data_IF_456975507266
#
_entry.id   IF_456975507266
#
_cell.length_a   1.000
_cell.length_b   1.000
_cell.length_c   1.000
_cell.angle_alpha   90.00
_cell.angle_beta   90.00
_cell.angle_gamma   90.00
#
_symmetry.space_group_name_H-M   'P 1'
#
loop_
_entity.id
_entity.type
_entity.pdbx_description
1 polymer ?
#
# COMPACT_ATOMS: atom_id res chain seq x y z
N UNK A 1 11.90 -28.92 39.40
CA UNK A 1 12.02 -27.59 38.89
C UNK A 1 13.28 -27.36 37.20
N UNK A 2 12.03 -27.53 36.47
CA UNK A 2 12.60 -27.45 35.12
C UNK A 2 13.32 -25.90 34.81
N UNK A 3 14.72 -26.27 34.61
CA UNK A 3 15.29 -25.05 34.09
C UNK A 3 14.82 -24.97 32.33
N UNK A 4 14.25 -23.66 32.42
CA UNK A 4 14.15 -22.93 31.06
C UNK A 4 15.55 -23.15 30.04
N UNK A 5 15.80 -23.67 29.42
CA UNK A 5 16.86 -23.17 28.42
C UNK A 5 16.87 -21.91 27.78
N UNK A 6 17.87 -21.15 27.99
CA UNK A 6 17.64 -20.01 27.31
C UNK A 6 18.65 -20.12 25.92
N UNK A 7 17.80 -20.03 24.70
CA UNK A 7 18.67 -19.77 23.83
C UNK A 7 19.26 -18.56 23.77
N UNK A 8 21.00 -17.86 23.46
CA UNK A 8 21.47 -17.15 23.17
C UNK A 8 21.41 -16.69 21.97
N UNK A 9 20.78 -15.51 21.26
CA UNK A 9 20.28 -15.16 20.43
C UNK A 9 21.69 -14.44 19.58
N UNK A 10 22.28 -15.27 18.41
CA UNK A 10 23.41 -14.73 17.71
C UNK A 10 23.26 -13.44 16.46
N UNK A 11 22.12 -13.32 16.36
CA UNK A 11 21.44 -12.00 14.93
C UNK A 11 20.33 -11.92 14.83
N UNK A 12 20.01 -10.50 15.13
CA UNK A 12 18.74 -9.86 14.83
C UNK A 12 18.84 -9.32 13.25
N UNK A 13 17.97 -9.90 12.57
CA UNK A 13 18.04 -9.24 10.79
C UNK A 13 16.85 -8.27 11.44
N UNK A 14 16.57 -6.92 10.91
CA UNK A 14 16.03 -5.92 10.52
C UNK A 14 16.10 -5.32 9.59
N UNK A 15 14.60 -4.91 8.75
CA UNK A 15 13.96 -4.49 7.32
C UNK A 15 14.41 -3.22 7.98
N UNK A 16 14.37 -2.31 7.04
CA UNK A 16 14.93 -0.75 6.73
C UNK A 16 13.49 0.13 6.73
N UNK A 17 12.59 -0.11 6.00
CA UNK A 17 11.59 0.64 5.61
C UNK A 17 10.58 0.45 6.35
N UNK A 18 9.89 1.57 7.26
CA UNK A 18 8.74 1.32 8.58
C UNK A 18 9.59 0.11 9.61
N UNK A 19 10.54 -0.48 9.79
CA UNK A 19 11.37 -1.13 10.98
C UNK A 19 12.24 -0.02 11.87
N UNK A 20 12.87 0.58 10.75
CA UNK A 20 14.89 1.24 11.69
C UNK A 20 14.51 2.77 10.92
N UNK A 21 13.60 2.64 9.65
CA UNK A 21 13.45 4.16 9.44
C UNK A 21 11.98 4.49 9.03
N UNK A 22 11.69 5.75 9.78
CA UNK A 22 9.69 5.73 9.46
C UNK A 22 9.96 6.27 8.10
N UNK A 23 9.44 5.98 7.44
CA UNK A 23 9.24 6.86 5.61
C UNK A 23 7.92 7.27 5.60
N UNK A 24 6.90 7.68 6.77
CA UNK A 24 5.62 8.25 6.46
C UNK A 24 5.63 9.83 5.79
N UNK A 25 6.48 10.16 5.68
CA UNK A 25 6.90 11.77 4.64
C UNK A 25 6.44 11.27 3.25
N UNK A 26 7.72 9.68 3.38
CA UNK A 26 7.45 9.45 1.65
C UNK A 26 6.15 9.05 1.10
N UNK A 27 5.48 8.66 1.88
CA UNK A 27 4.23 8.40 1.41
C UNK A 27 3.13 8.98 0.73
N UNK A 28 3.11 10.53 1.41
CA UNK A 28 2.56 12.22 1.10
C UNK A 28 3.17 12.37 -0.32
N UNK A 29 4.67 12.10 -0.52
CA UNK A 29 4.94 12.31 -1.84
C UNK A 29 4.73 11.37 -3.00
N UNK A 30 4.17 10.00 -2.52
CA UNK A 30 3.82 8.86 -3.53
C UNK A 30 2.38 8.78 -3.75
N UNK A 31 1.61 9.72 -2.83
CA UNK A 31 0.66 9.56 -2.84
C UNK A 31 0.43 11.42 -3.95
N UNK A 32 1.18 12.04 -3.79
CA UNK A 32 1.02 13.03 -4.80
C UNK A 32 1.40 12.80 -6.28
N UNK A 33 2.79 11.89 -6.32
CA UNK A 33 3.10 11.32 -7.88
C UNK A 33 2.14 10.36 -8.29
N UNK A 34 1.32 9.48 -7.72
CA UNK A 34 0.18 9.02 -8.27
C UNK A 34 -0.66 10.00 -8.82
N UNK A 35 -1.34 10.68 -8.00
CA UNK A 35 -2.66 12.21 -8.25
C UNK A 35 -2.03 12.36 -9.77
N UNK A 36 -0.82 12.76 -9.93
CA UNK A 36 -0.24 13.57 -11.35
C UNK A 36 -0.24 12.79 -12.29
N UNK A 37 0.04 11.07 -12.02
CA UNK A 37 -0.19 10.16 -12.95
C UNK A 37 -2.02 9.66 -13.38
N UNK A 38 -2.66 10.21 -12.48
CA UNK A 38 -3.91 9.74 -12.35
C UNK A 38 -4.96 10.96 -13.35
N UNK A 39 -4.42 11.96 -12.86
CA UNK A 39 -4.54 13.21 -13.58
C UNK A 39 -4.43 13.17 -14.99
N UNK A 40 -3.46 12.72 -15.69
CA UNK A 40 -2.63 12.57 -16.65
C UNK A 40 -3.61 11.14 -17.50
N UNK A 41 -3.62 10.36 -17.25
CA UNK A 41 -4.18 9.27 -17.77
C UNK A 41 -5.63 9.27 -17.66
N UNK A 42 -6.38 9.90 -17.18
CA UNK A 42 -8.09 9.92 -16.47
C UNK A 42 -8.74 11.23 -17.01
N UNK A 43 -8.08 12.40 -17.37
CA UNK A 43 -8.47 13.61 -17.07
C UNK A 43 -8.93 14.32 -15.44
N UNK A 44 -8.80 13.28 -14.43
CA UNK A 44 -9.22 13.77 -13.60
C UNK A 44 -8.74 15.47 -12.71
N UNK A 45 -9.77 15.90 -11.85
CA UNK A 45 -9.23 16.94 -11.00
C UNK A 45 -8.03 16.83 -9.86
N UNK A 46 -6.97 17.67 -9.48
CA UNK A 46 -6.40 17.01 -8.52
C UNK A 46 -6.90 16.73 -7.48
N UNK A 47 -8.07 17.60 -7.00
CA UNK A 47 -9.10 16.75 -5.79
C UNK A 47 -9.20 15.56 -5.74
N UNK A 48 -10.12 15.17 -6.67
CA UNK A 48 -10.08 13.67 -6.98
C UNK A 48 -9.15 12.56 -6.98
N UNK A 49 -8.09 13.20 -8.18
CA UNK A 49 -6.82 11.75 -7.47
C UNK A 49 -6.34 12.05 -6.93
N UNK A 50 -6.07 13.38 -5.86
CA UNK A 50 -5.48 13.34 -4.54
C UNK A 50 -6.23 12.29 -3.87
N UNK A 51 -7.67 12.45 -3.64
CA UNK A 51 -8.72 11.84 -3.01
C UNK A 51 -8.58 10.25 -3.19
N UNK A 52 -8.30 10.08 -4.47
CA UNK A 52 -8.18 8.16 -4.50
C UNK A 52 -6.82 7.60 -3.85
N UNK A 53 -5.80 8.49 -4.01
CA UNK A 53 -4.46 8.12 -3.63
C UNK A 53 -4.26 7.77 -2.29
N UNK A 54 -5.04 9.05 -2.23
CA UNK A 54 -5.02 9.08 -0.37
C UNK A 54 -6.13 7.87 0.70
N UNK A 55 -6.83 7.33 -0.74
CA UNK A 55 -8.45 6.13 -0.20
C UNK A 55 -7.28 5.31 0.05
N UNK A 56 -7.04 4.81 -1.15
CA UNK A 56 -5.96 3.83 -0.98
C UNK A 56 -5.21 3.37 0.02
N UNK A 57 -4.45 4.27 0.42
CA UNK A 57 -2.91 4.58 1.53
C UNK A 57 -3.86 3.94 2.71
N UNK A 58 -4.74 4.61 3.02
CA UNK A 58 -5.56 4.51 4.17
C UNK A 58 -6.51 2.70 4.14
N UNK A 59 -6.87 2.61 3.06
CA UNK A 59 -7.32 1.48 3.24
C UNK A 59 -6.13 0.29 3.45
N UNK A 60 -5.01 0.54 2.93
CA UNK A 60 -4.20 -0.31 3.01
C UNK A 60 -3.56 -0.41 4.47
N UNK A 61 -3.28 0.43 4.77
CA UNK A 61 -2.90 0.83 6.39
C UNK A 61 -4.03 -0.17 7.57
N UNK A 62 -5.19 0.23 7.39
CA UNK A 62 -5.90 -0.54 7.99
C UNK A 62 -5.58 -2.03 7.90
N UNK A 63 -5.52 -2.68 7.19
CA UNK A 63 -5.40 -4.09 6.54
C UNK A 63 -4.27 -4.14 5.52
N UNK A 64 -2.86 -4.28 5.68
CA UNK A 64 -1.98 -4.57 4.86
C UNK A 64 -1.79 -5.82 3.78
N UNK A 65 -2.45 -6.71 4.57
CA UNK A 65 -2.55 -8.35 4.06
C UNK A 65 -3.89 -9.13 4.57
N UNK A 66 -4.52 -9.45 3.71
CA UNK A 66 -5.60 -10.18 3.83
C UNK A 66 -5.06 -11.75 3.79
N UNK A 67 -5.02 -12.22 4.66
CA UNK A 67 -4.65 -13.90 4.51
C UNK A 67 -5.78 -14.45 3.68
N UNK A 68 -7.12 -14.10 3.40
CA UNK A 68 -7.63 -15.38 2.54
C UNK A 68 -7.69 -14.90 1.07
N UNK A 69 -6.54 -14.04 0.27
CA UNK A 69 -6.50 -14.16 -0.92
C UNK A 69 -4.96 -13.34 -1.23
N UNK A 70 -4.19 -13.86 -2.53
CA UNK A 70 -2.73 -13.42 -2.97
C UNK A 70 -2.66 -11.55 -2.80
N UNK A 71 -1.27 -11.31 -2.13
CA UNK A 71 -1.29 -10.13 -1.57
C UNK A 71 -1.43 -9.26 -3.56
N UNK A 72 -1.36 -9.88 -3.98
CA UNK A 72 -1.22 -8.87 -5.73
C UNK A 72 -3.11 -8.35 -5.66
N UNK A 73 -3.63 -9.89 -5.62
CA UNK A 73 -5.33 -9.50 -5.56
C UNK A 73 -5.80 -8.81 -4.59
N UNK A 74 -4.90 -9.11 -3.71
CA UNK A 74 -5.70 -7.88 -2.41
C UNK A 74 -5.21 -6.41 -2.35
N UNK A 75 -4.31 -6.37 -3.43
CA UNK A 75 -3.70 -4.76 -3.53
C UNK A 75 -4.46 -4.69 -4.59
N UNK A 76 -4.91 -5.21 -5.88
CA UNK A 76 -5.33 -5.06 -7.30
C UNK A 76 -6.97 -4.51 -6.51
N UNK A 77 -7.72 -5.81 -5.22
CA UNK A 77 -8.93 -4.86 -4.69
C UNK A 77 -8.81 -3.68 -4.51
N UNK A 78 -8.01 -3.39 -3.76
CA UNK A 78 -8.10 -2.62 -2.65
C UNK A 78 -7.66 -1.05 -3.87
N UNK A 79 -7.54 -0.81 -4.49
CA UNK A 79 -7.14 -0.01 -5.31
C UNK A 79 -8.61 0.03 -6.68
N UNK A 80 -9.01 -0.78 -6.61
CA UNK A 80 -10.46 -0.95 -7.35
C UNK A 80 -11.67 -0.28 -6.95
N UNK A 81 -11.26 -0.38 -5.35
CA UNK A 81 -11.74 0.33 -4.27
C UNK A 81 -11.94 2.22 -4.43
N UNK A 82 -10.48 2.28 -4.19
CA UNK A 82 -10.44 3.19 -4.65
C UNK A 82 -10.99 4.59 -5.49
N UNK A 83 -9.90 3.34 -6.57
CA UNK A 83 -10.58 4.55 -8.07
C UNK A 83 -11.97 4.64 -8.64
N UNK A 84 -13.15 4.07 -7.70
CA UNK A 84 -14.40 4.13 -7.57
C UNK A 84 -14.71 3.38 -8.99
N UNK A 85 -16.57 2.89 -9.16
CA UNK A 85 -16.87 2.83 -10.13
C UNK A 85 -16.78 2.98 -11.73
N UNK A 86 -16.50 4.42 -11.82
CA UNK A 86 -15.91 4.78 -13.36
C UNK A 86 -14.25 4.37 -13.89
N UNK A 87 -13.58 4.23 -13.02
CA UNK A 87 -12.40 3.79 -13.41
C UNK A 87 -11.88 2.61 -12.61
N UNK A 88 -13.35 1.89 -11.88
CA UNK A 88 -12.22 0.55 -11.57
C UNK A 88 -12.01 -0.67 -12.63
N UNK A 89 -12.37 -0.67 -13.91
CA UNK A 89 -11.98 -1.32 -14.79
C UNK A 89 -10.22 -1.46 -15.04
N UNK A 90 -9.65 -0.42 -15.01
CA UNK A 90 -8.18 -0.39 -14.84
C UNK A 90 -7.53 -0.54 -13.76
N UNK A 91 -8.10 -0.95 -12.54
CA UNK A 91 -6.98 -1.41 -12.01
C UNK A 91 -6.33 -2.61 -11.84
N UNK A 92 -6.42 -3.68 -12.37
CA UNK A 92 -5.68 -4.74 -13.22
C UNK A 92 -4.22 -4.33 -13.41
N UNK A 93 -4.70 -3.02 -14.79
CA UNK A 93 -3.45 -3.24 -15.47
C UNK A 93 -2.28 -1.77 -15.10
N UNK A 94 -2.45 -1.58 -13.73
CA UNK A 94 -1.50 -1.23 -12.88
C UNK A 94 -0.70 -2.27 -12.04
N UNK A 95 -1.38 -3.21 -12.02
CA UNK A 95 -0.26 -4.50 -11.16
C UNK A 95 0.45 -5.92 -12.13
N UNK A 96 -0.24 -5.56 -13.59
CA UNK A 96 0.58 -6.13 -14.85
C UNK A 96 1.65 -5.98 -15.13
N UNK A 97 3.04 -6.49 -14.61
CA UNK A 97 4.24 -5.89 -14.98
C UNK A 97 4.72 -6.85 -16.26
#
# INVERSE_FOLDING_TARGET
>A
MERHQTYSIKCILFDLDNTLIETRKADERACKKIADVLKLKYDLTNEEALSISTKFLRNFRKCPENTHMDLDEWRTYLWSQALGEKHRKHAVSWFET
#
